data_IF_377596469371
#
_entry.id   IF_377596469371
#
_cell.length_a   1.000
_cell.length_b   1.000
_cell.length_c   1.000
_cell.angle_alpha   90.00
_cell.angle_beta   90.00
_cell.angle_gamma   90.00
#
_symmetry.space_group_name_H-M   'P 1'
#
loop_
_entity.id
_entity.type
_entity.pdbx_description
1 polymer ?
#
# COMPACT_ATOMS: atom_id res chain seq x y z
N UNK A 1 1.11 9.49 20.10
CA UNK A 1 0.88 9.94 18.98
C UNK A 1 -0.63 10.51 18.56
N UNK A 2 -0.93 11.53 18.50
CA UNK A 2 -1.92 11.95 18.71
C UNK A 2 -3.22 10.73 17.23
N UNK A 3 -4.34 10.67 17.75
CA UNK A 3 -5.20 10.20 16.41
C UNK A 3 -4.94 10.83 15.40
N UNK A 4 -4.89 12.15 15.43
CA UNK A 4 -5.19 13.50 14.14
C UNK A 4 -3.73 13.09 13.33
N UNK A 5 -2.33 12.80 13.88
CA UNK A 5 -0.99 12.95 13.35
C UNK A 5 -1.08 12.59 12.07
N UNK A 6 -2.07 11.63 11.17
CA UNK A 6 -1.96 11.49 9.78
C UNK A 6 -2.46 12.17 9.13
N UNK A 7 -3.94 12.91 9.22
CA UNK A 7 -4.55 14.01 8.77
C UNK A 7 -3.68 15.16 7.61
N UNK A 8 -4.10 15.08 6.22
CA UNK A 8 -3.70 16.14 5.56
C UNK A 8 -2.63 15.71 5.26
N UNK A 9 -1.59 14.45 5.52
CA UNK A 9 -0.31 13.82 5.08
C UNK A 9 -0.39 13.14 3.70
N UNK A 10 -1.37 12.56 3.27
CA UNK A 10 -1.72 12.40 1.70
C UNK A 10 -1.61 13.66 0.96
N UNK A 11 -2.07 14.18 1.47
CA UNK A 11 -2.29 15.81 0.82
C UNK A 11 -0.93 16.95 0.17
N UNK A 12 -0.49 16.61 1.56
CA UNK A 12 1.19 17.36 1.69
C UNK A 12 2.22 16.55 1.06
N UNK A 13 2.16 15.04 0.98
CA UNK A 13 3.44 14.36 0.09
C UNK A 13 3.03 14.72 -1.33
N UNK A 14 1.55 14.33 -1.90
CA UNK A 14 1.00 14.46 -3.37
C UNK A 14 1.35 16.16 -3.65
N UNK A 15 0.81 16.82 -2.84
CA UNK A 15 1.36 18.10 -3.55
C UNK A 15 2.65 18.86 -3.72
N UNK A 16 3.68 17.77 -2.87
CA UNK A 16 4.78 17.91 -2.57
C UNK A 16 5.58 17.53 -4.40
N UNK A 17 5.28 16.07 -4.73
CA UNK A 17 5.56 15.53 -5.76
C UNK A 17 5.53 16.41 -7.04
N UNK A 18 4.91 17.77 -7.29
CA UNK A 18 4.27 18.53 -8.06
C UNK A 18 5.13 20.16 -7.96
N UNK A 19 5.93 19.86 -6.95
CA UNK A 19 6.80 20.80 -6.56
C UNK A 19 7.56 20.82 -7.31
N UNK A 20 8.31 22.40 -7.88
CA UNK A 20 9.42 22.59 -8.65
C UNK A 20 10.33 21.86 -7.65
N UNK A 21 11.56 21.14 -7.74
CA UNK A 21 12.34 21.16 -6.83
C UNK A 21 12.26 19.56 -6.61
N UNK A 22 11.03 18.94 -6.65
CA UNK A 22 10.46 17.47 -6.00
C UNK A 22 11.78 16.76 -6.71
N UNK A 23 12.15 16.38 -7.66
CA UNK A 23 13.46 15.70 -8.47
C UNK A 23 14.58 15.55 -7.37
N UNK A 24 14.95 16.67 -6.49
CA UNK A 24 15.82 16.39 -5.66
C UNK A 24 15.37 15.75 -4.60
N UNK A 25 14.39 15.80 -4.07
CA UNK A 25 14.25 14.84 -2.70
C UNK A 25 14.49 13.15 -2.92
N UNK A 26 15.47 12.53 -1.77
CA UNK A 26 15.80 11.69 -1.96
C UNK A 26 15.05 9.93 -1.53
N UNK A 27 15.36 9.57 -2.45
CA UNK A 27 14.12 8.14 -2.86
C UNK A 27 13.36 8.58 -3.86
N UNK A 28 13.43 9.66 -4.36
CA UNK A 28 12.27 10.11 -5.42
C UNK A 28 12.34 9.20 -6.67
N UNK A 29 13.36 8.45 -7.01
CA UNK A 29 13.65 7.86 -8.11
C UNK A 29 12.82 6.44 -8.34
N UNK A 30 13.20 5.80 -6.57
CA UNK A 30 12.03 4.81 -6.13
C UNK A 30 10.49 5.17 -6.26
N UNK A 31 10.45 6.13 -5.19
CA UNK A 31 9.10 6.22 -4.18
C UNK A 31 8.63 7.04 -5.30
N UNK A 32 8.86 8.15 -6.34
CA UNK A 32 7.82 8.96 -7.18
C UNK A 32 6.87 9.75 -6.30
N UNK A 33 6.92 9.88 -4.92
CA UNK A 33 5.30 10.26 -4.38
C UNK A 33 3.90 9.54 -4.33
N UNK A 34 4.50 8.36 -4.37
CA UNK A 34 3.16 7.45 -5.28
C UNK A 34 2.68 6.93 -3.89
N UNK A 35 1.69 7.19 -3.61
CA UNK A 35 0.52 6.69 -2.11
C UNK A 35 -0.38 5.63 -2.81
N UNK A 36 -0.19 4.72 -2.04
CA UNK A 36 -1.16 3.67 -2.30
C UNK A 36 -2.60 4.35 -1.89
N UNK A 37 -3.68 3.75 -2.01
CA UNK A 37 -4.93 4.22 -2.04
C UNK A 37 -4.93 3.90 -0.05
N UNK A 38 -6.36 4.94 -0.11
CA UNK A 38 -6.70 4.84 1.95
C UNK A 38 -6.91 3.48 1.78
N UNK A 39 -6.99 3.14 3.10
CA UNK A 39 -7.87 1.54 3.23
C UNK A 39 -9.38 2.13 3.96
N UNK A 40 -10.57 2.24 3.47
CA UNK A 40 -11.83 1.97 4.29
C UNK A 40 -11.38 1.44 5.87
N UNK A 41 -12.32 1.80 6.69
CA UNK A 41 -12.17 0.52 8.20
C UNK A 41 -12.43 -0.36 7.99
N UNK A 42 -13.28 -0.92 7.17
CA UNK A 42 -13.97 -2.02 6.97
C UNK A 42 -12.49 -3.20 6.26
N UNK A 43 -11.64 -2.58 5.38
CA UNK A 43 -10.52 -3.21 4.97
C UNK A 43 -9.59 -3.15 5.63
N UNK A 44 -9.48 -2.48 6.91
CA UNK A 44 -8.47 -2.63 7.70
C UNK A 44 -8.67 -3.37 8.79
N UNK A 45 -10.34 -3.36 9.10
CA UNK A 45 -10.91 -4.71 10.34
C UNK A 45 -10.22 -6.30 9.83
N UNK A 46 -11.18 -6.24 8.22
CA UNK A 46 -10.54 -7.49 7.59
C UNK A 46 -8.61 -7.93 7.38
N UNK A 47 -8.12 -6.84 7.55
CA UNK A 47 -6.81 -6.49 7.32
C UNK A 47 -5.96 -7.86 8.66
N UNK A 48 -6.29 -7.13 9.91
CA UNK A 48 -6.88 -7.71 11.25
C UNK A 48 -7.02 -9.20 11.70
N UNK A 49 -8.26 -9.16 11.02
CA UNK A 49 -8.39 -10.45 11.05
C UNK A 49 -8.08 -11.52 10.37
N UNK A 50 -7.61 -11.32 9.10
CA UNK A 50 -6.70 -12.24 8.46
C UNK A 50 -5.22 -12.43 9.27
N UNK A 51 -4.75 -11.08 9.67
CA UNK A 51 -3.42 -11.28 10.32
C UNK A 51 -3.75 -11.94 11.88
N UNK A 52 -4.70 -12.42 12.30
CA UNK A 52 -5.47 -12.74 13.61
C UNK A 52 -5.11 -11.77 14.93
N UNK A 53 -4.52 -10.57 14.59
CA UNK A 53 -3.62 -9.81 15.44
C UNK A 53 -4.51 -8.21 15.10
N UNK A 54 -4.52 -7.48 15.80
CA UNK A 54 -4.58 -5.74 15.81
C UNK A 54 -3.28 -5.15 15.14
N UNK A 55 -3.54 -4.86 14.35
CA UNK A 55 -1.81 -3.52 13.96
C UNK A 55 -1.94 -2.24 14.91
N UNK A 56 -0.70 -1.76 15.38
CA UNK A 56 -0.85 -0.40 16.09
C UNK A 56 -1.81 0.55 15.79
N UNK A 57 -1.99 1.24 16.38
CA UNK A 57 -3.24 2.56 16.11
C UNK A 57 -2.66 3.39 15.47
N UNK A 58 -1.21 3.85 15.43
CA UNK A 58 -0.61 4.68 14.53
C UNK A 58 -0.58 3.94 13.47
N UNK A 59 -0.07 3.05 12.77
CA UNK A 59 -0.13 2.45 11.93
C UNK A 59 -1.34 1.83 11.27
N UNK A 60 -2.76 1.79 11.92
CA UNK A 60 -3.97 1.73 11.44
C UNK A 60 -4.54 3.51 11.01
N UNK A 61 -4.16 4.24 11.65
CA UNK A 61 -4.56 5.52 11.23
C UNK A 61 -3.91 5.47 9.66
N UNK A 62 -2.82 5.74 9.33
CA UNK A 62 -1.96 5.82 8.53
C UNK A 62 -2.39 5.00 7.33
N UNK A 63 -3.10 3.68 7.79
CA UNK A 63 -3.33 2.79 6.59
C UNK A 63 -5.37 3.66 6.20
N UNK A 64 -5.87 4.59 6.86
CA UNK A 64 -6.96 5.17 6.86
C UNK A 64 -7.20 6.57 6.41
N UNK A 65 -5.65 7.42 6.81
CA UNK A 65 -5.62 8.86 6.34
C UNK A 65 -4.16 8.64 4.78
N UNK A 66 -3.61 8.31 5.35
CA UNK A 66 -2.39 8.52 4.24
C UNK A 66 -2.03 7.27 3.00
N UNK A 67 -2.44 6.11 3.33
CA UNK A 67 -2.50 5.15 2.10
C UNK A 67 -1.78 3.79 2.72
N UNK A 68 -2.29 2.68 1.92
CA UNK A 68 -1.68 1.33 2.36
C UNK A 68 -0.44 1.60 1.61
N UNK A 69 0.60 2.05 2.22
CA UNK A 69 2.05 2.18 1.49
C UNK A 69 2.48 3.13 0.64
N UNK A 70 3.79 3.00 -0.44
CA UNK A 70 4.10 3.36 -1.47
C UNK A 70 5.49 4.30 -1.32
N UNK A 71 4.83 5.90 -1.06
CA UNK A 71 6.18 6.29 -0.82
C UNK A 71 6.50 6.54 0.83
N UNK A 72 8.43 5.84 0.85
CA UNK A 72 8.88 6.28 2.13
C UNK A 72 10.20 6.21 1.87
N UNK A 73 11.48 5.72 2.80
CA UNK A 73 12.22 6.18 2.51
C UNK A 73 13.01 4.87 1.47
N UNK A 74 13.85 5.33 0.80
CA UNK A 74 14.63 4.76 -0.52
C UNK A 74 13.82 3.62 -1.40
N UNK A 75 13.45 2.52 -0.14
CA UNK A 75 12.60 1.19 -0.65
C UNK A 75 11.00 1.26 -1.27
N UNK A 76 10.55 2.22 -0.51
CA UNK A 76 9.07 2.63 -0.15
C UNK A 76 8.52 1.64 0.80
N UNK A 77 7.49 2.01 0.88
CA UNK A 77 6.81 1.30 2.22
C UNK A 77 5.52 0.00 1.30
N UNK A 78 5.66 -1.07 2.20
CA UNK A 78 4.89 -2.28 2.06
C UNK A 78 3.36 -2.14 2.05
N UNK A 79 2.97 -2.62 0.59
CA UNK A 79 1.18 -2.25 0.44
C UNK A 79 0.50 -3.54 1.22
N UNK A 80 -0.45 -3.49 1.61
CA UNK A 80 -1.38 -4.65 1.73
C UNK A 80 -2.18 -4.54 0.80
N UNK A 81 -2.33 -5.65 -0.20
CA UNK A 81 -3.66 -5.58 -1.08
C UNK A 81 -4.50 -7.16 -1.17
N UNK A 82 -5.72 -6.78 -0.88
CA UNK A 82 -6.92 -8.06 -0.54
C UNK A 82 -6.03 -8.73 -2.53
N UNK A 83 -6.59 -9.88 -1.96
CA UNK A 83 -6.67 -11.08 -3.25
C UNK A 83 -7.59 -12.31 -2.77
N UNK A 84 -7.20 -13.46 -3.68
CA UNK A 84 -8.74 -14.80 -3.38
C UNK A 84 -8.23 -15.17 -2.53
N UNK A 85 -7.04 -14.99 -1.76
CA UNK A 85 -6.61 -15.90 -0.51
C UNK A 85 -6.20 -15.08 0.64
N UNK A 86 -6.83 -13.99 1.08
CA UNK A 86 -6.31 -13.06 1.78
C UNK A 86 -6.02 -11.88 2.17
N UNK A 87 -4.72 -11.74 2.20
CA UNK A 87 -4.24 -10.77 1.72
C UNK A 87 -2.32 -10.86 1.37
N UNK A 88 -2.16 -9.60 0.18
CA UNK A 88 -0.46 -9.88 -0.02
C UNK A 88 -0.18 -8.86 0.21
N UNK A 89 0.85 -8.70 0.43
CA UNK A 89 2.12 -7.67 0.37
C UNK A 89 2.74 -6.67 -0.75
N UNK A 90 2.90 -6.00 -1.25
CA UNK A 90 3.69 -5.34 -2.32
C UNK A 90 4.45 -4.65 -2.26
N UNK A 91 5.65 -4.46 -2.76
CA UNK A 91 6.44 -3.14 -2.45
C UNK A 91 7.55 -3.19 -3.73
N UNK A 92 8.27 -1.92 -3.74
CA UNK A 92 9.91 -2.17 -4.46
C UNK A 92 10.85 -2.66 -3.83
N UNK A 93 10.89 -4.12 -4.01
CA UNK A 93 11.75 -5.05 -3.86
C UNK A 93 11.29 -6.45 -3.69
N UNK A 94 9.90 -6.66 -3.41
CA UNK A 94 8.87 -7.43 -3.48
C UNK A 94 8.48 -7.67 -4.99
N UNK A 95 9.40 -8.43 -5.50
CA UNK A 95 8.69 -8.80 -7.20
C UNK A 95 7.69 -9.67 -7.17
N UNK A 96 6.24 -8.61 -7.48
CA UNK A 96 4.76 -8.78 -7.42
C UNK A 96 5.48 -10.40 -8.47
N UNK A 97 5.37 -11.61 -8.53
CA UNK A 97 5.25 -12.58 -9.32
C UNK A 97 3.72 -12.55 -9.72
N UNK A 98 4.12 -11.75 -11.11
CA UNK A 98 2.64 -11.49 -12.12
C UNK A 98 1.98 -12.95 -11.83
N UNK A 99 1.08 -12.73 -11.61
CA UNK A 99 -0.11 -14.13 -11.22
C UNK A 99 -0.02 -15.24 -12.72
N UNK A 100 0.69 -16.41 -12.55
CA UNK A 100 0.49 -16.89 -13.49
C UNK A 100 -1.33 -17.10 -14.15
N UNK A 101 -1.57 -16.85 -15.34
CA UNK A 101 -2.96 -17.09 -15.31
C UNK A 101 -2.97 -18.90 -15.42
N UNK A 102 -4.06 -19.01 -14.67
CA UNK A 102 -4.34 -20.33 -13.90
C UNK A 102 -4.24 -21.52 -15.46
N UNK A 103 -3.83 -22.27 -15.16
CA UNK A 103 -3.65 -23.32 -16.70
C UNK A 103 -4.81 -23.89 -16.97
N UNK A 104 -5.08 -23.48 -18.38
CA UNK A 104 -6.20 -23.84 -19.22
C UNK A 104 -6.73 -25.07 -18.84
N UNK A 105 -7.75 -25.32 -18.40
CA UNK A 105 -8.68 -26.77 -18.53
C UNK A 105 -8.14 -27.40 -19.45
N UNK A 106 -8.09 -28.62 -19.80
CA UNK A 106 -8.26 -29.30 -20.87
C UNK A 106 -9.49 -29.57 -20.72
N UNK A 107 -10.41 -29.61 -22.55
CA UNK A 107 -11.54 -29.37 -23.23
C UNK A 107 -11.60 -30.52 -23.16
N UNK A 108 -12.72 -31.13 -22.00
CA UNK A 108 -13.02 -32.34 -22.03
C UNK A 108 -13.86 -32.66 -23.92
N UNK A 109 -12.94 -33.07 -24.77
CA UNK A 109 -13.97 -34.02 -25.96
C UNK A 109 -15.16 -34.89 -25.47
N UNK A 110 -16.11 -34.27 -26.16
CA UNK A 110 -17.16 -34.78 -25.60
C UNK A 110 -17.42 -35.99 -27.28
#
# INVERSE_FOLDING_TARGET
MSEDTWVGVRERVLRLGKFPGSESVFGVRGHGFRLGPVMQAEQVQALETALGATVPAPYRNFLLHVGAGGAGPDYGLMTPVPNDRGWQWSGIGLATRRSRPPPERPRCLS
#
